data_IF_197762963318
#
_entry.id   IF_197762963318
#
_cell.length_a   1.000
_cell.length_b   1.000
_cell.length_c   1.000
_cell.angle_alpha   90.00
_cell.angle_beta   90.00
_cell.angle_gamma   90.00
#
_symmetry.space_group_name_H-M   'P 1'
#
loop_
_entity.id
_entity.type
_entity.pdbx_description
1 polymer ?
#
# COMPACT_ATOMS: atom_id res chain seq x y z
N UNK A 1 12.12 12.51 -12.35
CA UNK A 1 11.84 10.53 -12.03
C UNK A 1 12.33 10.20 -10.73
N UNK A 2 11.30 9.24 -10.06
CA UNK A 2 11.51 9.33 -9.14
C UNK A 2 12.25 7.77 -8.99
N UNK A 3 13.32 7.85 -8.55
CA UNK A 3 14.04 6.26 -8.65
C UNK A 3 13.59 5.26 -7.92
N UNK A 4 12.90 4.49 -7.90
CA UNK A 4 11.86 3.55 -7.51
C UNK A 4 13.13 2.80 -6.42
N UNK A 5 14.72 2.32 -7.17
CA UNK A 5 15.37 1.76 -6.22
C UNK A 5 16.30 2.52 -5.55
N UNK A 6 16.28 3.89 -5.79
CA UNK A 6 16.99 4.60 -5.13
C UNK A 6 15.84 4.77 -3.52
N UNK A 7 14.32 4.78 -3.56
CA UNK A 7 13.71 4.81 -2.74
C UNK A 7 13.96 3.63 -2.28
N UNK A 8 13.68 2.38 -2.71
CA UNK A 8 14.26 0.91 -1.70
C UNK A 8 15.30 1.41 -0.84
N UNK A 9 16.42 1.23 -1.25
CA UNK A 9 17.82 1.55 -0.84
C UNK A 9 17.71 2.44 0.38
N UNK A 10 17.00 3.59 0.25
CA UNK A 10 16.89 4.80 1.24
C UNK A 10 15.73 4.16 2.56
N UNK A 11 14.84 3.21 2.09
CA UNK A 11 13.93 2.46 3.26
C UNK A 11 14.38 1.04 3.64
N UNK A 12 15.05 0.73 3.18
CA UNK A 12 16.32 -0.53 3.65
C UNK A 12 17.34 -0.10 4.44
N UNK A 13 17.75 1.33 4.57
CA UNK A 13 18.77 1.94 5.48
C UNK A 13 18.00 2.42 6.73
N UNK A 14 16.74 2.75 6.30
CA UNK A 14 15.82 3.37 7.44
C UNK A 14 15.05 2.15 8.44
N UNK A 15 14.93 0.87 8.01
CA UNK A 15 14.67 -0.31 8.55
C UNK A 15 15.73 -0.93 9.51
N UNK A 16 17.10 -0.56 8.85
CA UNK A 16 18.53 -0.77 9.40
C UNK A 16 18.84 0.05 10.66
N UNK A 17 18.55 1.00 10.37
CA UNK A 17 18.56 2.38 11.63
C UNK A 17 17.92 2.28 12.53
N UNK A 18 16.32 1.72 12.25
CA UNK A 18 15.31 1.96 12.99
C UNK A 18 14.48 0.79 12.78
N UNK A 19 14.47 -0.83 13.16
CA UNK A 19 14.08 -1.42 12.62
C UNK A 19 12.59 -2.30 13.36
N UNK A 20 12.37 -1.23 14.57
CA UNK A 20 11.17 -1.75 15.45
C UNK A 20 10.14 -0.43 14.61
N UNK A 21 10.58 0.68 14.08
CA UNK A 21 9.84 1.74 13.35
C UNK A 21 8.78 0.98 12.19
N UNK A 22 7.93 0.31 12.07
CA UNK A 22 6.99 -0.29 11.42
C UNK A 22 6.67 0.48 10.06
N UNK A 23 6.76 1.74 9.98
CA UNK A 23 6.44 2.64 9.41
C UNK A 23 7.88 2.80 7.99
N UNK A 24 8.51 2.17 8.13
CA UNK A 24 10.10 1.89 7.53
C UNK A 24 9.66 1.04 6.36
N UNK A 25 8.66 0.35 7.00
CA UNK A 25 8.50 -1.15 5.92
C UNK A 25 6.82 -0.80 5.43
N UNK A 26 6.17 0.08 5.54
CA UNK A 26 5.37 0.84 4.65
C UNK A 26 6.06 1.53 3.32
N UNK A 27 6.48 2.35 3.73
CA UNK A 27 7.81 3.07 2.39
C UNK A 27 8.06 2.18 1.58
N UNK A 28 9.07 1.06 1.68
CA UNK A 28 9.61 -0.06 1.51
C UNK A 28 8.84 -0.70 0.32
N UNK A 29 7.37 -0.78 0.84
CA UNK A 29 6.44 -1.61 0.16
C UNK A 29 5.98 -0.91 -0.87
N UNK A 30 5.76 0.51 -0.64
CA UNK A 30 5.41 1.44 -1.62
C UNK A 30 6.48 1.92 -2.77
N UNK A 31 7.73 1.60 -2.21
CA UNK A 31 8.88 2.23 -3.25
C UNK A 31 9.00 0.85 -4.52
N UNK A 32 9.14 -0.44 -3.33
CA UNK A 32 8.33 -2.22 -4.63
C UNK A 32 7.49 -2.00 -5.07
N UNK A 33 6.25 -1.81 -4.83
CA UNK A 33 5.41 -1.54 -5.79
C UNK A 33 5.62 -0.58 -6.80
N UNK A 34 6.65 0.78 -6.74
CA UNK A 34 6.95 1.66 -7.58
C UNK A 34 8.03 0.67 -8.94
N UNK A 35 8.49 0.07 -8.06
CA UNK A 35 9.60 -0.70 -8.83
C UNK A 35 9.01 -1.90 -9.47
N UNK A 36 7.80 -2.42 -9.68
CA UNK A 36 7.42 -3.59 -10.32
C UNK A 36 7.26 -4.55 -9.30
N UNK A 37 7.60 -4.40 -8.22
CA UNK A 37 8.20 -5.86 -7.60
C UNK A 37 7.34 -5.59 -6.97
N UNK A 38 5.96 -6.64 -7.17
CA UNK A 38 4.78 -6.98 -6.28
C UNK A 38 4.57 -7.73 -5.18
N UNK A 39 5.48 -8.64 -5.34
CA UNK A 39 5.30 -9.95 -4.18
C UNK A 39 6.32 -9.18 -3.32
N UNK A 40 7.19 -8.59 -3.17
CA UNK A 40 8.26 -7.72 -2.47
C UNK A 40 7.36 -6.23 -1.31
N UNK A 41 6.97 -6.05 -2.43
CA UNK A 41 5.62 -4.94 -1.85
C UNK A 41 4.77 -5.91 -0.88
N UNK A 42 4.02 -6.40 -1.17
CA UNK A 42 3.80 -7.24 -0.11
C UNK A 42 3.98 -7.80 0.96
N UNK A 43 5.38 -8.39 0.90
CA UNK A 43 5.78 -8.86 2.19
C UNK A 43 6.30 -7.86 2.74
N UNK A 44 6.49 -6.30 2.30
CA UNK A 44 6.99 -5.62 3.11
C UNK A 44 5.91 -4.67 3.92
N UNK A 45 5.04 -5.17 3.17
CA UNK A 45 3.20 -4.35 3.63
C UNK A 45 2.68 -4.73 4.75
N UNK A 46 3.22 -6.66 4.78
CA UNK A 46 2.90 -7.61 5.69
C UNK A 46 3.32 -7.42 7.00
N UNK A 47 4.63 -6.63 7.03
CA UNK A 47 5.17 -6.43 8.18
C UNK A 47 5.30 -4.91 8.86
N UNK A 48 4.27 -3.75 7.84
CA UNK A 48 4.06 -2.92 8.63
C UNK A 48 2.81 -2.67 9.41
N UNK A 49 2.95 -1.84 10.37
CA UNK A 49 1.77 -1.94 11.31
C UNK A 49 0.44 -1.98 10.47
N UNK A 50 -0.66 -2.67 10.80
CA UNK A 50 -1.27 -2.96 10.33
C UNK A 50 -3.10 -2.64 11.34
N UNK A 51 -2.62 -1.76 11.71
CA UNK A 51 -2.96 -0.55 12.90
C UNK A 51 -3.68 0.18 12.02
N UNK A 52 -4.75 0.56 11.48
CA UNK A 52 -4.93 1.82 10.80
C UNK A 52 -4.88 3.56 12.00
N UNK A 53 -4.44 3.53 13.10
CA UNK A 53 -3.82 4.53 13.85
C UNK A 53 -2.59 4.34 13.72
N UNK A 54 -1.55 3.43 13.41
CA UNK A 54 -0.31 3.19 13.65
C UNK A 54 0.17 3.32 11.77
N UNK A 55 -0.45 2.85 11.00
CA UNK A 55 0.05 2.60 9.94
C UNK A 55 -0.96 3.29 8.48
N UNK A 56 -0.58 3.84 7.34
CA UNK A 56 -0.98 4.47 6.81
C UNK A 56 -2.17 3.73 5.69
N UNK A 57 -3.26 3.99 5.83
CA UNK A 57 -4.07 3.50 4.39
C UNK A 57 -3.79 3.20 3.35
N UNK A 58 -2.92 4.12 3.12
CA UNK A 58 -2.07 3.61 2.13
C UNK A 58 -2.07 1.91 1.40
N UNK A 59 -1.28 1.30 2.40
CA UNK A 59 -1.00 0.20 2.61
C UNK A 59 -1.97 -0.94 1.93
N UNK A 60 -3.04 -0.57 2.57
CA UNK A 60 -3.72 -1.85 1.79
C UNK A 60 -4.29 -1.83 0.98
N UNK A 61 -4.32 -0.17 -0.09
CA UNK A 61 -4.65 0.23 -1.05
C UNK A 61 -3.52 -0.16 -2.10
N UNK A 62 -2.29 -0.61 -1.91
CA UNK A 62 -0.78 -1.04 -2.59
C UNK A 62 -1.31 -2.48 -2.52
N UNK A 63 -1.10 -3.10 -1.18
CA UNK A 63 -1.75 -4.81 -1.30
C UNK A 63 -2.44 -5.19 -2.21
N UNK A 64 -3.70 -4.69 -2.20
CA UNK A 64 -4.91 -4.49 -3.17
C UNK A 64 -4.12 -4.55 -4.91
N UNK A 65 -3.97 -3.96 -4.96
CA UNK A 65 -3.19 -3.33 -6.45
C UNK A 65 -2.11 -4.28 -6.55
N UNK A 66 -1.05 -4.74 -5.47
CA UNK A 66 0.17 -5.75 -5.58
C UNK A 66 -0.61 -6.70 -6.40
N UNK A 67 -1.57 -7.34 -5.47
CA UNK A 67 -2.68 -9.00 -5.79
C UNK A 67 -3.22 -9.25 -7.05
N UNK A 68 -3.52 -7.26 -7.23
CA UNK A 68 -4.39 -7.87 -8.19
C UNK A 68 -2.94 -8.06 -10.09
N UNK A 69 -2.44 -7.47 -9.39
CA UNK A 69 -1.27 -6.98 -10.54
C UNK A 69 -0.57 -8.58 -10.65
N UNK A 70 -0.52 -9.54 -9.41
CA UNK A 70 -0.17 -11.14 -9.15
C UNK A 70 -1.23 -12.11 -9.67
N UNK A 71 -2.49 -11.18 -10.23
CA UNK A 71 -3.44 -12.12 -10.57
C UNK A 71 -4.22 -12.72 -9.66
N UNK A 72 -3.86 -12.41 -8.22
CA UNK A 72 -4.88 -12.42 -7.37
C UNK A 72 -5.90 -11.68 -7.39
N UNK A 73 -7.14 -11.90 -7.86
CA UNK A 73 -8.25 -10.90 -8.26
C UNK A 73 -8.85 -10.54 -6.75
N UNK A 74 -9.40 -12.19 -6.05
CA UNK A 74 -9.74 -12.53 -5.02
C UNK A 74 -9.17 -11.59 -3.55
N UNK A 75 -8.12 -11.74 -3.55
CA UNK A 75 -7.45 -11.27 -2.63
C UNK A 75 -7.31 -9.75 -2.41
N UNK A 76 -6.96 -9.42 -3.75
CA UNK A 76 -7.13 -7.86 -4.66
C UNK A 76 -8.38 -6.86 -4.04
N UNK A 77 -9.68 -7.76 -4.28
CA UNK A 77 -10.85 -7.36 -3.72
C UNK A 77 -10.77 -7.10 -2.52
N UNK A 78 -10.41 -8.47 -1.69
CA UNK A 78 -11.20 -8.47 -0.40
C UNK A 78 -10.08 -6.89 0.47
N UNK A 79 -8.53 -6.87 -0.03
CA UNK A 79 -8.17 -6.03 0.61
C UNK A 79 -8.71 -4.58 0.15
N UNK A 80 -8.88 -4.41 -0.73
CA UNK A 80 -9.89 -3.32 -1.54
C UNK A 80 -11.22 -3.16 -1.02
N UNK A 81 -11.93 -4.03 -0.56
CA UNK A 81 -13.03 -3.57 0.25
C UNK A 81 -12.85 -3.27 1.87
N UNK A 82 -12.17 -4.42 2.12
CA UNK A 82 -11.27 -3.65 3.65
C UNK A 82 -11.29 -1.97 4.06
N UNK A 83 -9.90 -1.37 3.01
CA UNK A 83 -9.21 -0.48 2.87
C UNK A 83 -10.23 0.50 2.79
N UNK A 84 -11.78 0.59 1.69
CA UNK A 84 -13.11 1.69 1.65
C UNK A 84 -13.97 1.55 2.89
N UNK A 85 -13.93 0.85 3.25
CA UNK A 85 -14.68 0.39 4.54
C UNK A 85 -14.34 0.97 5.57
N UNK A 86 -12.99 0.83 5.66
CA UNK A 86 -12.20 1.71 6.92
C UNK A 86 -12.31 2.89 6.31
N UNK A 87 -12.02 3.53 5.65
CA UNK A 87 -11.64 5.07 4.87
C UNK A 87 -13.16 5.32 4.92
N UNK A 88 -13.95 5.35 4.68
CA UNK A 88 -15.34 5.41 4.72
C UNK A 88 -16.17 6.15 6.43
N UNK A 89 -15.32 4.99 7.09
CA UNK A 89 -16.35 4.91 8.68
C UNK A 89 -15.30 6.11 9.20
N UNK A 90 -13.74 6.47 9.09
CA UNK A 90 -13.00 6.64 9.70
C UNK A 90 -12.18 8.21 9.55
N UNK A 91 -12.24 8.06 7.68
CA UNK A 91 -11.01 9.12 7.10
C UNK A 91 -11.78 9.31 6.31
N UNK A 92 -13.22 9.34 5.92
CA UNK A 92 -13.96 9.59 4.63
C UNK A 92 -13.54 11.00 4.23
N UNK A 93 -12.69 11.70 4.55
CA UNK A 93 -12.46 13.60 4.36
C UNK A 93 -11.14 13.74 3.77
N UNK A 94 -10.40 12.51 3.68
CA UNK A 94 -8.85 12.59 3.43
C UNK A 94 -8.90 12.65 1.97
N UNK A 95 -8.54 13.63 1.63
CA UNK A 95 -8.54 13.60 -0.36
C UNK A 95 -7.20 12.39 -0.54
N UNK A 96 -6.11 12.14 -0.32
CA UNK A 96 -5.07 11.44 -0.47
C UNK A 96 -5.32 10.02 -0.82
N UNK A 97 -6.21 10.08 0.26
CA UNK A 97 -6.40 8.08 0.41
C UNK A 97 -8.04 7.93 -0.78
N UNK A 98 -8.97 9.33 -0.98
CA UNK A 98 -9.81 9.34 -2.07
C UNK A 98 -8.86 8.98 -3.39
N UNK A 99 -7.87 9.80 -3.88
CA UNK A 99 -7.02 9.59 -5.18
C UNK A 99 -6.36 8.09 -5.25
N UNK A 100 -5.84 7.70 -4.49
CA UNK A 100 -5.69 6.33 -4.13
C UNK A 100 -6.59 5.43 -3.99
N UNK A 101 -7.91 5.88 -3.53
CA UNK A 101 -8.60 4.77 -3.85
C UNK A 101 -9.28 5.04 -5.20
N UNK A 102 -9.31 5.93 -5.93
CA UNK A 102 -9.86 6.02 -7.08
C UNK A 102 -8.78 5.23 -8.36
N UNK A 103 -7.46 5.43 -8.12
CA UNK A 103 -6.42 4.66 -8.78
C UNK A 103 -6.35 3.03 -8.65
N UNK A 104 -6.76 2.75 -7.75
CA UNK A 104 -6.74 1.00 -7.12
C UNK A 104 -7.98 0.70 -8.14
N UNK A 105 -9.62 1.35 -8.07
CA UNK A 105 -10.57 1.28 -8.19
C UNK A 105 -10.25 0.90 -9.99
N UNK A 106 -9.80 1.97 -10.75
CA UNK A 106 -9.35 2.15 -12.15
C UNK A 106 -8.72 0.24 -12.57
N UNK A 107 -7.33 0.95 -11.70
CA UNK A 107 -6.43 -0.54 -11.51
C UNK A 107 -7.14 -1.82 -11.86
N UNK A 108 -8.11 -1.94 -10.43
CA UNK A 108 -9.01 -3.05 -10.34
C UNK A 108 -9.88 -3.20 -11.19
N UNK A 109 -10.42 -2.50 -12.32
CA UNK A 109 -11.51 -2.55 -12.99
C UNK A 109 -13.18 -2.22 -12.13
N UNK A 110 -12.56 -1.81 -10.90
CA UNK A 110 -14.10 -1.59 -10.20
C UNK A 110 -14.78 -0.26 -10.66
N UNK A 111 -16.10 0.02 -10.70
CA UNK A 111 -16.79 1.12 -10.64
C UNK A 111 -15.91 2.50 -9.53
N UNK A 112 -15.37 3.31 -10.07
CA UNK A 112 -14.73 4.02 -9.47
C UNK A 112 -15.95 4.66 -8.81
N UNK A 113 -15.06 5.08 -7.51
CA UNK A 113 -16.34 5.60 -5.95
C UNK A 113 -16.59 7.12 -6.02
#
# INVERSE_FOLDING_TARGET
>A
MRDPEQAIKLATQAIELQPENGLNYSALGIAQYRAGDWKACIAALEKAPQNPSAGPLATWFFRAMAYWQLDDKERAQKEYDYAVQWMDEHCRRDMSLRLLRAEAADLLGLPGP
#
